data_IF_695250400951
#
_entry.id   IF_695250400951
#
_cell.length_a   1.000
_cell.length_b   1.000
_cell.length_c   1.000
_cell.angle_alpha   90.00
_cell.angle_beta   90.00
_cell.angle_gamma   90.00
#
_symmetry.space_group_name_H-M   'P 1'
#
loop_
_entity.id
_entity.type
_entity.pdbx_description
1 polymer ?
#
# COMPACT_ATOMS: atom_id res chain seq x y z
N UNK A 1 0.90 5.16 -2.91
CA UNK A 1 1.38 4.31 -1.84
C UNK A 1 -0.05 3.45 -1.13
N UNK A 2 0.23 2.68 -0.61
CA UNK A 2 -0.87 1.63 0.44
C UNK A 2 -0.31 1.28 1.99
N UNK A 3 -1.16 2.02 2.73
CA UNK A 3 -1.04 1.71 4.09
C UNK A 3 -2.17 0.85 4.78
N UNK A 4 -1.82 -0.02 5.32
CA UNK A 4 -2.78 -1.07 6.23
C UNK A 4 -2.77 -0.64 7.80
N UNK A 5 -3.87 -0.55 7.84
CA UNK A 5 -4.03 0.03 9.42
C UNK A 5 -2.85 0.55 10.25
N UNK A 6 -2.59 1.86 9.58
CA UNK A 6 -1.25 2.30 10.45
C UNK A 6 -1.35 2.39 12.06
N UNK A 7 -0.23 2.34 12.59
CA UNK A 7 -0.20 2.71 14.12
C UNK A 7 0.39 3.83 14.30
N UNK A 8 -0.31 4.60 15.26
CA UNK A 8 0.23 5.70 16.08
C UNK A 8 -0.05 6.77 14.92
N UNK A 9 -0.94 6.98 14.14
CA UNK A 9 -1.71 7.43 13.19
C UNK A 9 -1.82 9.13 13.70
N UNK A 10 -2.34 9.25 15.31
CA UNK A 10 -2.75 10.36 15.59
C UNK A 10 -1.10 11.38 16.14
N UNK A 11 -0.07 10.62 15.88
CA UNK A 11 1.44 11.24 16.40
C UNK A 11 2.02 11.61 15.30
N UNK A 12 1.70 11.28 13.84
CA UNK A 12 2.97 11.25 12.58
C UNK A 12 1.70 12.13 11.94
N UNK A 13 0.18 12.19 11.91
CA UNK A 13 -0.72 12.90 11.19
C UNK A 13 0.02 14.33 10.67
N UNK A 14 0.96 14.90 11.02
CA UNK A 14 1.08 16.12 10.81
C UNK A 14 2.43 16.42 9.82
N UNK A 15 3.00 15.17 9.80
CA UNK A 15 4.07 14.37 9.26
C UNK A 15 3.65 14.29 7.65
N UNK A 16 2.26 14.02 7.10
CA UNK A 16 1.59 13.66 6.11
C UNK A 16 1.15 14.76 5.25
N UNK A 17 1.44 16.21 5.53
CA UNK A 17 1.11 17.35 4.85
C UNK A 17 1.84 17.42 3.67
N UNK A 18 2.87 16.53 3.32
CA UNK A 18 3.73 16.60 2.26
C UNK A 18 3.68 15.49 0.96
N UNK A 19 2.81 14.76 1.16
CA UNK A 19 2.33 13.64 0.69
C UNK A 19 1.67 14.27 -0.52
N UNK A 20 2.02 13.59 -1.61
CA UNK A 20 1.26 14.40 -2.24
C UNK A 20 0.58 13.10 -3.44
N UNK A 21 1.65 12.07 -3.40
CA UNK A 21 0.91 10.48 -4.29
C UNK A 21 -0.16 9.91 -3.95
N UNK A 22 -1.19 9.22 -4.57
CA UNK A 22 -2.26 9.07 -4.24
C UNK A 22 -1.75 7.76 -3.17
N UNK A 23 -2.86 7.88 -2.24
CA UNK A 23 -3.33 7.11 -1.19
C UNK A 23 -4.32 5.85 -0.97
N UNK A 24 -3.93 4.90 -1.10
CA UNK A 24 -4.67 3.47 -0.32
C UNK A 24 -5.14 3.26 0.89
N UNK A 25 -5.86 3.58 1.85
CA UNK A 25 -5.84 3.61 3.36
C UNK A 25 -6.91 2.58 3.73
N UNK A 26 -6.14 1.52 4.37
CA UNK A 26 -6.94 0.49 5.27
C UNK A 26 -7.24 1.00 6.71
N UNK A 27 -8.31 0.58 7.22
CA UNK A 27 -8.74 0.39 9.08
C UNK A 27 -9.37 -1.09 9.16
N UNK A 28 -8.98 -1.35 10.41
CA UNK A 28 -9.78 -2.30 10.94
C UNK A 28 -10.97 -2.09 11.83
N UNK A 29 -11.76 -2.64 11.85
CA UNK A 29 -13.27 -1.86 12.32
C UNK A 29 -12.72 -1.90 14.16
N UNK A 30 -12.49 -3.38 14.53
CA UNK A 30 -12.05 -3.12 15.92
C UNK A 30 -10.51 -2.79 15.99
N UNK A 31 -9.54 -2.82 15.73
CA UNK A 31 -8.15 -1.84 15.83
C UNK A 31 -8.06 -2.92 16.65
N UNK A 32 -6.93 -2.95 17.61
CA UNK A 32 -6.16 -3.66 18.57
C UNK A 32 -4.85 -3.90 18.85
N UNK A 33 -4.02 -4.40 19.88
CA UNK A 33 -3.15 -4.04 20.64
C UNK A 33 -2.45 -2.71 20.12
N UNK A 34 -3.32 -2.03 20.84
CA UNK A 34 -2.77 -0.42 21.67
C UNK A 34 -3.45 0.05 20.12
N UNK A 35 -3.98 0.09 18.90
CA UNK A 35 -4.27 0.59 17.96
C UNK A 35 -6.14 0.82 18.27
N UNK A 36 -6.19 2.27 17.47
CA UNK A 36 -8.03 2.50 17.42
C UNK A 36 -8.59 2.56 16.16
N UNK A 37 -9.15 2.45 15.83
CA UNK A 37 -9.72 3.00 14.60
C UNK A 37 -9.22 5.04 14.14
N UNK A 38 -9.58 5.49 14.78
CA UNK A 38 -9.01 7.08 15.33
C UNK A 38 -8.19 7.11 14.77
N UNK A 39 -6.86 6.39 15.12
CA UNK A 39 -5.37 6.53 14.56
C UNK A 39 -5.16 6.60 13.22
N UNK A 40 -6.07 5.37 12.41
CA UNK A 40 -6.36 5.67 11.05
C UNK A 40 -6.86 6.95 10.35
N UNK A 41 -8.15 7.14 10.91
CA UNK A 41 -8.85 8.62 11.00
C UNK A 41 -7.48 9.62 10.80
N UNK A 42 -6.61 9.71 11.99
CA UNK A 42 -5.88 11.04 12.09
C UNK A 42 -4.74 10.48 10.76
N UNK A 43 -4.53 9.67 10.51
CA UNK A 43 -3.47 9.37 8.93
C UNK A 43 -4.49 10.14 7.93
N UNK A 44 -5.71 9.50 7.81
CA UNK A 44 -6.45 10.23 6.72
C UNK A 44 -6.80 11.47 6.62
N UNK A 45 -6.95 12.68 7.76
CA UNK A 45 -7.30 13.82 8.33
C UNK A 45 -5.56 14.41 8.14
N UNK A 46 -4.16 13.85 8.26
CA UNK A 46 -2.92 14.41 8.01
C UNK A 46 -2.61 14.59 6.04
N UNK A 47 -3.68 14.02 5.60
CA UNK A 47 -3.20 13.73 4.03
C UNK A 47 -3.80 15.17 3.36
N UNK A 48 -2.65 16.02 2.38
CA UNK A 48 -3.32 16.89 1.69
C UNK A 48 -4.58 16.63 0.99
N UNK A 49 -4.65 15.55 0.26
CA UNK A 49 -5.65 14.88 -0.41
C UNK A 49 -6.35 13.49 0.22
N UNK A 50 -7.60 13.22 -0.02
CA UNK A 50 -8.04 12.67 0.39
C UNK A 50 -7.84 10.63 0.02
N UNK A 51 -7.35 10.20 1.04
CA UNK A 51 -6.93 8.57 0.51
C UNK A 51 -8.38 7.61 0.07
N UNK A 52 -8.02 6.85 -0.93
CA UNK A 52 -9.16 5.96 -1.31
C UNK A 52 -9.59 4.93 -0.02
N UNK A 53 -10.21 5.60 0.89
CA UNK A 53 -10.09 4.94 2.53
C UNK A 53 -11.36 3.65 2.67
N UNK A 54 -10.44 3.06 3.48
CA UNK A 54 -11.78 1.07 3.53
C UNK A 54 -11.54 1.14 4.97
N UNK A 55 -13.04 0.93 5.91
CA UNK A 55 -12.82 -0.03 6.89
C UNK A 55 -13.69 -1.59 6.62
N UNK A 56 -12.46 -2.16 6.97
CA UNK A 56 -12.77 -3.86 7.05
C UNK A 56 -13.72 -4.44 8.38
N UNK A 57 -14.90 -5.14 8.09
CA UNK A 57 -15.61 -5.15 8.92
C UNK A 57 -15.13 -6.14 10.02
N UNK A 58 -15.44 -6.44 11.21
CA UNK A 58 -15.25 -7.40 11.80
C UNK A 58 -13.46 -7.53 12.29
N UNK A 59 -12.67 -6.79 11.29
CA UNK A 59 -11.40 -6.98 11.52
C UNK A 59 -10.51 -6.58 12.38
N UNK A 60 -9.74 -6.96 13.05
CA UNK A 60 -9.03 -6.92 13.93
C UNK A 60 -7.45 -6.12 13.65
N UNK A 61 -6.78 -5.43 14.12
CA UNK A 61 -5.17 -4.98 13.81
C UNK A 61 -4.47 -5.87 12.69
N UNK A 62 -4.48 -7.25 13.50
CA UNK A 62 -3.89 -8.23 12.63
C UNK A 62 -4.45 -8.63 11.13
N UNK A 63 -5.59 -8.47 11.04
CA UNK A 63 -6.11 -8.92 9.68
C UNK A 63 -5.62 -8.67 8.31
N UNK A 64 -4.68 -7.92 8.28
CA UNK A 64 -3.94 -7.47 7.03
C UNK A 64 -2.18 -8.16 7.02
N UNK A 65 -2.24 -8.99 8.47
CA UNK A 65 -0.94 -9.38 8.21
C UNK A 65 -1.61 -11.13 7.28
N UNK A 66 -0.30 -11.66 6.44
CA UNK A 66 -0.44 -13.02 5.53
C UNK A 66 -0.81 -13.87 6.45
N UNK A 67 -2.12 -14.69 5.89
CA UNK A 67 -2.29 -15.84 6.47
C UNK A 67 -1.71 -16.78 7.31
N UNK A 68 -1.99 -17.24 8.45
CA UNK A 68 -0.85 -17.86 8.85
C UNK A 68 -1.00 -19.25 8.70
N UNK A 69 -0.17 -20.03 8.48
CA UNK A 69 0.02 -21.21 8.58
C UNK A 69 -0.34 -22.01 9.90
N UNK A 70 -1.22 -23.58 9.87
CA UNK A 70 -1.17 -23.94 11.47
C UNK A 70 -0.42 -23.93 12.69
N UNK A 71 1.32 -23.82 12.38
CA UNK A 71 2.03 -24.05 13.21
C UNK A 71 1.82 -22.38 13.98
N UNK A 72 1.95 -21.48 12.71
CA UNK A 72 1.68 -19.95 13.42
C UNK A 72 0.69 -19.51 14.36
N UNK A 73 -0.47 -20.53 14.12
CA UNK A 73 -2.00 -20.10 14.68
C UNK A 73 -2.07 -20.67 16.26
N UNK A 74 -1.37 -22.14 16.54
CA UNK A 74 -0.89 -22.19 17.94
C UNK A 74 0.38 -21.88 18.41
N UNK A 75 1.51 -21.51 17.71
CA UNK A 75 2.44 -20.73 18.42
C UNK A 75 2.41 -19.19 18.52
N UNK A 76 1.48 -18.23 17.90
CA UNK A 76 1.27 -17.05 18.64
C UNK A 76 -0.23 -16.82 17.92
N UNK A 77 -1.19 -17.08 18.91
CA UNK A 77 -2.67 -17.00 18.61
C UNK A 77 -3.26 -15.84 18.96
N UNK A 78 -2.47 -14.85 18.89
CA UNK A 78 -2.99 -13.41 19.68
C UNK A 78 -2.56 -12.76 17.92
N UNK A 79 -1.90 -13.33 17.19
CA UNK A 79 -1.77 -12.46 16.21
C UNK A 79 -2.40 -13.30 14.55
N UNK A 80 -2.48 -15.01 15.27
CA UNK A 80 -3.05 -15.52 13.93
C UNK A 80 -4.28 -16.08 13.95
N UNK A 81 -5.07 -15.83 15.07
CA UNK A 81 -6.32 -16.01 15.36
C UNK A 81 -7.04 -15.28 14.90
N UNK A 82 -8.15 -15.10 14.19
CA UNK A 82 -8.67 -13.73 13.84
C UNK A 82 -10.24 -14.03 14.98
N UNK A 83 -10.97 -12.88 15.27
CA UNK A 83 -12.10 -12.96 15.54
C UNK A 83 -13.12 -13.73 15.02
N UNK A 84 -14.35 -14.50 15.57
CA UNK A 84 -15.38 -15.13 15.16
C UNK A 84 -16.51 -14.36 14.09
N UNK A 85 -16.17 -14.92 12.62
CA UNK A 85 -16.69 -14.43 11.83
C UNK A 85 -15.84 -13.47 10.81
N UNK A 86 -14.93 -13.71 11.01
CA UNK A 86 -13.45 -12.94 10.11
C UNK A 86 -12.96 -14.55 9.16
N UNK A 87 -12.89 -14.14 7.87
CA UNK A 87 -12.30 -14.80 7.28
C UNK A 87 -10.80 -14.60 6.77
N UNK A 88 -10.15 -14.20 7.30
CA UNK A 88 -8.75 -13.57 6.64
C UNK A 88 -8.42 -14.26 5.00
N UNK A 89 -8.37 -15.36 4.97
CA UNK A 89 -8.20 -15.76 3.31
C UNK A 89 -8.88 -14.70 2.60
N UNK A 90 -10.59 -15.27 2.69
CA UNK A 90 -11.11 -14.10 2.06
C UNK A 90 -11.30 -12.67 1.72
N UNK A 91 -10.62 -12.63 3.10
CA UNK A 91 -10.19 -10.58 3.01
C UNK A 91 -9.38 -10.68 2.02
N UNK A 92 -8.19 -11.65 2.59
CA UNK A 92 -6.58 -10.87 1.69
C UNK A 92 -7.14 -11.39 0.12
N UNK A 93 -7.54 -12.32 -0.59
CA UNK A 93 -8.39 -12.32 -1.93
C UNK A 93 -8.88 -10.90 -2.32
N UNK A 94 -9.63 -10.33 -1.31
CA UNK A 94 -10.26 -9.11 -2.11
C UNK A 94 -9.89 -7.86 -2.10
N UNK A 95 -8.72 -7.67 -0.24
CA UNK A 95 -7.59 -6.61 -0.53
C UNK A 95 -6.37 -7.03 -1.38
N UNK A 96 -5.74 -7.88 -1.44
CA UNK A 96 -4.76 -7.78 -2.61
C UNK A 96 -5.47 -7.75 -3.90
N UNK A 97 -6.26 -7.96 -4.17
CA UNK A 97 -6.72 -7.27 -5.82
C UNK A 97 -6.91 -6.03 -5.72
N UNK A 98 -7.61 -5.40 -4.94
CA UNK A 98 -8.04 -3.98 -4.84
C UNK A 98 -6.18 -3.38 -4.83
N UNK A 99 -5.61 -3.58 -4.18
CA UNK A 99 -4.15 -3.12 -4.13
C UNK A 99 -3.57 -3.42 -5.13
N UNK A 100 -3.58 -4.86 -5.86
CA UNK A 100 -2.61 -4.51 -7.33
C UNK A 100 -3.39 -3.81 -8.06
N UNK A 101 -4.80 -3.95 -8.09
CA UNK A 101 -5.94 -2.44 -9.10
C UNK A 101 -5.26 -0.97 -9.02
N UNK A 102 -4.85 -0.87 -7.95
CA UNK A 102 -4.53 0.60 -7.07
C UNK A 102 -2.97 0.89 -7.95
N UNK A 103 -2.56 -0.21 -7.72
CA UNK A 103 -0.43 0.50 -8.30
C UNK A 103 -0.82 -0.18 -10.15
N UNK A 104 -1.37 -0.41 -9.90
CA UNK A 104 -1.68 -0.59 -11.76
C UNK A 104 -2.30 0.72 -12.38
N UNK A 105 -3.25 1.50 -11.92
CA UNK A 105 -3.66 2.69 -12.00
C UNK A 105 -2.58 3.91 -11.65
N UNK A 106 -2.30 3.78 -10.45
CA UNK A 106 -1.66 5.03 -9.81
C UNK A 106 0.01 4.58 -10.14
N UNK A 107 0.53 3.69 -11.02
CA UNK A 107 2.39 3.19 -10.93
C UNK A 107 2.14 3.29 -12.42
N UNK A 108 1.05 3.53 -13.50
CA UNK A 108 1.44 3.39 -14.86
C UNK A 108 2.29 4.89 -15.17
N UNK A 109 3.68 4.79 -15.78
CA UNK A 109 4.10 6.01 -16.48
C UNK A 109 3.67 6.14 -17.43
N UNK A 110 2.77 7.57 -17.34
CA UNK A 110 2.36 8.40 -18.75
C UNK A 110 2.80 8.42 -20.10
N UNK A 111 4.51 8.65 -19.67
CA UNK A 111 5.89 8.75 -20.57
C UNK A 111 5.57 7.87 -21.70
N UNK A 112 5.50 8.35 -23.13
CA UNK A 112 5.73 6.78 -23.55
C UNK A 112 6.89 6.02 -23.66
N UNK A 113 6.82 4.25 -23.89
CA UNK A 113 8.28 3.96 -24.14
C UNK A 113 9.29 4.81 -24.97
N UNK A 114 10.59 5.08 -24.53
CA UNK A 114 11.11 5.10 -25.38
C UNK A 114 11.80 4.54 -26.81
N UNK A 115 11.25 5.29 -27.95
CA UNK A 115 11.46 4.55 -28.57
C UNK A 115 12.95 3.72 -28.58
N UNK A 116 13.51 2.51 -29.29
CA UNK A 116 14.90 2.25 -29.56
C UNK A 116 15.64 3.43 -30.58
N UNK A 117 16.18 4.17 -30.01
CA UNK A 117 17.19 4.52 -31.24
C UNK A 117 17.46 3.89 -32.25
N UNK A 118 17.14 4.93 -33.84
CA UNK A 118 17.72 4.10 -34.60
C UNK A 118 19.32 4.22 -34.93
N UNK A 119 19.99 3.99 -35.15
CA UNK A 119 21.29 4.23 -34.56
C UNK A 119 21.67 4.72 -36.24
N UNK A 120 22.00 6.12 -35.78
CA UNK A 120 22.61 7.49 -37.44
C UNK A 120 23.84 6.65 -37.84
N UNK A 121 24.24 6.51 -38.75
CA UNK A 121 25.77 6.07 -39.29
C UNK A 121 26.62 7.33 -38.80
N UNK A 122 27.72 6.90 -38.40
CA UNK A 122 28.66 7.61 -38.45
C UNK A 122 29.43 8.46 -39.92
N UNK A 123 29.43 9.44 -40.07
CA UNK A 123 30.16 10.09 -41.00
C UNK A 123 31.32 10.36 -40.59
N UNK A 124 32.67 9.78 -41.73
CA UNK A 124 34.10 9.35 -41.80
C UNK A 124 34.25 10.95 -41.70
N UNK A 125 35.60 11.31 -41.19
CA UNK A 125 36.27 12.58 -40.93
C UNK A 125 37.44 12.03 -42.21
N UNK A 126 37.28 12.74 -43.23
CA UNK A 126 38.98 13.24 -44.14
C UNK A 126 39.75 14.35 -43.18
N UNK A 127 40.72 14.12 -43.07
CA UNK A 127 41.68 15.28 -42.57
C UNK A 127 43.19 14.64 -42.99
N UNK A 128 43.24 15.91 -44.39
CA UNK A 128 44.50 15.77 -45.03
C UNK A 128 45.56 15.85 -44.19
N UNK A 129 46.68 15.19 -44.39
CA UNK A 129 47.93 15.27 -43.78
C UNK A 129 48.79 16.92 -44.89
N UNK A 130 49.25 17.33 -44.22
CA UNK A 130 50.30 18.19 -44.64
C UNK A 130 51.88 18.25 -43.67
#
# INVERSE_FOLDING_TARGET
>A
MVLADPVFGAIFASGLAGVTIPVQLWASEYGGDGMSPSDVEAVARGLPEKPAYFVVPRAAHFAFIAPCDRASMEAVPRICNDGEGFDRIRFHQAFNARVVGFFEQTLRDPRPAATPGVGQPRAQNETSRT
#
